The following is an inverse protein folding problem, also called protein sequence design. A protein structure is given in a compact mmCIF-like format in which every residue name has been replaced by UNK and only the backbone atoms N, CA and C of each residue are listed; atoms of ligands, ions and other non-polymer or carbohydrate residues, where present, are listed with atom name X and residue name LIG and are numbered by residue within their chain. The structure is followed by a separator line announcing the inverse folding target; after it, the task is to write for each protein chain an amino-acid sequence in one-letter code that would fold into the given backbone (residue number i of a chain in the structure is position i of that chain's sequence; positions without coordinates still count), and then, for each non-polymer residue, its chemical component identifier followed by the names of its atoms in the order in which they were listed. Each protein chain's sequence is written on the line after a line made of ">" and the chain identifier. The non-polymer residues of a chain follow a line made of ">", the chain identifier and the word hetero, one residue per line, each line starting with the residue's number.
data_IF_467010548298
#
_entry.id   IF_467010548298
#
_cell.length_a   1.000
_cell.length_b   1.000
_cell.length_c   1.000
_cell.angle_alpha   90.00
_cell.angle_beta   90.00
_cell.angle_gamma   90.00
#
_symmetry.space_group_name_H-M   'P 1'
#
loop_
_entity.id
_entity.type
_entity.pdbx_description
1 polymer ?
#
# COMPACT_ATOMS: atom_id res chain seq x y z
N UNK A 1 32.70 -3.31 -38.89
CA UNK A 1 31.42 -4.27 -38.39
C UNK A 1 31.33 -4.56 -36.74
N UNK A 2 32.46 -5.32 -36.17
CA UNK A 2 32.42 -5.72 -35.39
C UNK A 2 32.25 -4.58 -33.84
N UNK A 3 32.48 -3.22 -34.17
CA UNK A 3 32.90 -2.00 -33.37
C UNK A 3 30.98 -1.66 -33.26
N UNK A 4 30.70 -1.14 -34.34
CA UNK A 4 29.59 -0.57 -34.12
C UNK A 4 28.34 -1.37 -33.56
N UNK A 5 28.28 -2.86 -33.60
CA UNK A 5 27.92 -4.07 -32.84
C UNK A 5 27.66 -3.78 -31.64
N UNK A 6 29.15 -3.56 -30.89
CA UNK A 6 29.31 -3.16 -29.59
C UNK A 6 28.73 -1.98 -28.89
N UNK A 7 28.91 -0.87 -29.60
CA UNK A 7 28.17 0.01 -29.69
C UNK A 7 26.63 0.42 -29.71
N UNK A 8 26.29 -0.70 -30.54
CA UNK A 8 24.33 -1.01 -30.25
C UNK A 8 24.63 -1.84 -29.15
N UNK A 9 24.80 -2.57 -28.59
CA UNK A 9 24.62 -3.60 -27.95
C UNK A 9 24.68 -2.65 -26.29
N UNK A 10 25.86 -2.02 -26.43
CA UNK A 10 25.96 -1.25 -24.85
C UNK A 10 24.74 -0.56 -24.59
N UNK A 11 24.55 0.17 -25.86
CA UNK A 11 23.46 1.56 -25.85
C UNK A 11 21.80 0.45 -25.63
N UNK A 12 21.44 -0.51 -25.99
CA UNK A 12 20.69 -1.27 -25.67
C UNK A 12 20.37 -1.71 -24.63
N UNK A 13 21.64 -2.65 -23.89
CA UNK A 13 21.77 -2.92 -22.76
C UNK A 13 21.45 -1.54 -21.55
N UNK A 14 21.94 -0.19 -21.91
CA UNK A 14 22.04 1.15 -21.02
C UNK A 14 20.53 1.13 -20.99
N UNK A 15 19.64 1.03 -22.20
CA UNK A 15 18.20 1.78 -22.33
C UNK A 15 17.39 0.46 -21.74
N UNK A 16 17.74 -0.56 -21.83
CA UNK A 16 17.20 -1.94 -20.66
C UNK A 16 16.98 -1.70 -19.04
N UNK A 17 18.47 -1.61 -18.76
CA UNK A 17 18.73 -1.24 -17.48
C UNK A 17 18.03 0.11 -17.12
N UNK A 18 18.42 1.26 -17.73
CA UNK A 18 17.63 2.16 -17.13
C UNK A 18 16.61 2.35 -17.04
N UNK A 19 15.51 2.09 -18.18
CA UNK A 19 14.36 1.60 -18.06
C UNK A 19 13.80 1.19 -16.84
N UNK A 20 14.24 -0.38 -16.94
CA UNK A 20 13.71 -1.46 -16.08
C UNK A 20 13.71 -0.86 -14.23
N UNK A 21 15.39 0.10 -14.03
CA UNK A 21 15.64 0.30 -12.66
C UNK A 21 14.62 1.12 -12.44
N UNK A 22 14.23 2.41 -13.66
CA UNK A 22 13.20 3.44 -13.53
C UNK A 22 11.83 2.68 -12.81
N UNK A 23 11.29 1.90 -13.91
CA UNK A 23 9.85 1.27 -13.82
C UNK A 23 10.02 0.52 -12.29
N UNK A 24 11.11 -0.08 -11.48
CA UNK A 24 11.30 -0.51 -10.29
C UNK A 24 11.26 0.51 -9.02
N UNK A 25 11.70 1.46 -9.22
CA UNK A 25 11.75 2.43 -8.42
C UNK A 25 10.21 3.35 -8.27
N UNK A 26 9.87 2.98 -9.62
CA UNK A 26 8.51 3.72 -9.94
C UNK A 26 7.21 3.12 -9.02
N UNK A 27 7.44 1.74 -9.20
CA UNK A 27 6.64 0.84 -8.45
C UNK A 27 6.70 -0.05 -7.13
N UNK A 28 7.66 -0.28 -7.12
CA UNK A 28 8.66 -1.21 -5.50
C UNK A 28 8.89 0.52 -4.75
N UNK A 29 9.09 1.81 -5.00
CA UNK A 29 9.94 2.45 -4.35
C UNK A 29 11.39 2.56 -3.86
N UNK A 30 12.12 2.59 -2.97
CA UNK A 30 13.18 2.62 -2.17
C UNK A 30 13.39 2.63 -0.91
N UNK A 31 14.66 2.35 -0.17
CA UNK A 31 14.44 2.94 1.57
C UNK A 31 14.49 4.44 1.80
N UNK A 32 15.05 5.25 0.45
CA UNK A 32 14.38 6.25 0.36
C UNK A 32 13.67 7.15 0.44
N UNK A 33 12.65 6.66 -0.51
CA UNK A 33 11.24 6.74 -0.59
C UNK A 33 10.21 6.49 -0.31
N UNK A 34 10.20 4.99 0.52
CA UNK A 34 9.20 4.45 1.35
C UNK A 34 10.03 4.13 3.03
N UNK A 35 8.72 4.47 3.77
CA UNK A 35 9.11 3.95 4.84
C UNK A 35 8.09 2.68 4.83
N UNK A 36 8.60 1.60 5.78
CA UNK A 36 8.36 0.28 6.27
C UNK A 36 8.01 0.25 7.87
N UNK A 37 6.68 -0.69 8.02
CA UNK A 37 6.44 -0.47 9.61
C UNK A 37 5.38 -1.70 9.89
N UNK A 38 6.29 -2.87 10.17
CA UNK A 38 6.01 -4.05 9.88
C UNK A 38 5.49 -4.55 8.86
N UNK A 39 3.99 -5.16 8.15
CA UNK A 39 3.76 -5.17 7.02
C UNK A 39 3.13 -4.32 6.30
N UNK A 40 3.20 -2.58 6.78
CA UNK A 40 2.80 -1.84 6.28
C UNK A 40 3.91 -0.99 5.67
N UNK A 41 3.85 -0.37 4.48
CA UNK A 41 4.71 0.58 3.51
C UNK A 41 3.98 1.94 3.70
N UNK A 42 4.54 2.96 3.27
CA UNK A 42 4.13 4.17 2.83
C UNK A 42 5.18 4.92 2.32
N UNK A 43 4.73 5.73 1.02
CA UNK A 43 5.81 6.22 0.38
C UNK A 43 6.02 7.92 1.30
N UNK A 44 6.98 7.98 1.95
CA UNK A 44 7.40 9.13 2.65
C UNK A 44 7.35 10.46 2.63
N UNK A 45 7.19 11.18 1.05
CA UNK A 45 7.18 12.16 0.61
C UNK A 45 5.45 12.53 -0.51
N UNK A 46 4.67 11.23 -0.33
CA UNK A 46 3.76 11.09 -0.99
C UNK A 46 2.76 12.07 -0.59
N UNK A 47 2.32 13.12 -1.48
CA UNK A 47 1.25 14.30 -1.37
C UNK A 47 2.17 15.74 -0.96
N UNK A 48 3.50 15.48 -0.96
CA UNK A 48 4.26 16.78 -0.61
C UNK A 48 4.59 16.97 -2.00
N UNK A 49 4.44 18.85 -2.28
CA UNK A 49 4.95 19.43 -3.30
C UNK A 49 6.46 19.11 -3.78
N UNK A 50 7.44 19.01 -2.88
CA UNK A 50 8.91 18.72 -2.83
C UNK A 50 9.13 17.17 -3.12
N UNK A 51 8.14 16.52 -3.40
CA UNK A 51 8.45 15.22 -3.63
C UNK A 51 9.18 15.15 -4.84
N UNK A 52 10.05 13.78 -4.69
CA UNK A 52 10.66 13.53 -5.85
C UNK A 52 10.15 12.84 -6.87
N UNK A 53 10.84 12.31 -8.02
CA UNK A 53 10.31 12.39 -9.60
C UNK A 53 9.70 11.24 -9.67
N UNK A 54 10.36 10.07 -8.32
CA UNK A 54 9.78 8.58 -8.64
C UNK A 54 8.46 8.69 -7.66
N UNK A 55 8.46 9.17 -6.71
CA UNK A 55 7.15 9.49 -5.21
C UNK A 55 6.34 9.92 -6.25
N UNK A 56 6.22 11.21 -7.50
CA UNK A 56 5.37 11.66 -8.29
C UNK A 56 4.55 10.70 -9.15
N UNK A 57 5.54 10.01 -9.68
CA UNK A 57 5.29 9.04 -10.84
C UNK A 57 4.66 8.19 -10.27
N UNK A 58 4.89 7.78 -9.08
CA UNK A 58 4.18 6.64 -8.09
C UNK A 58 2.54 7.09 -7.68
N UNK A 59 2.92 7.96 -7.35
CA UNK A 59 1.37 8.88 -7.40
C UNK A 59 0.13 8.75 -8.35
N UNK A 60 1.13 9.08 -9.72
CA UNK A 60 0.70 9.58 -10.62
C UNK A 60 -0.22 8.18 -11.61
N UNK A 61 0.30 7.07 -11.34
CA UNK A 61 0.28 5.94 -11.83
C UNK A 61 -0.67 4.73 -10.71
N UNK A 62 -0.62 5.42 -9.70
CA UNK A 62 -1.79 4.68 -8.79
C UNK A 62 -2.86 4.97 -8.61
N UNK A 63 -3.24 5.79 -9.42
CA UNK A 63 -4.97 6.68 -9.40
C UNK A 63 -5.30 7.01 -8.11
N UNK A 64 -4.54 7.22 -7.50
CA UNK A 64 -5.18 7.87 -5.81
C UNK A 64 -5.21 9.15 -5.75
N UNK A 65 -5.94 10.06 -4.99
CA UNK A 65 -6.03 11.05 -4.95
C UNK A 65 -5.02 12.07 -4.67
N UNK A 66 -4.53 12.68 -4.85
CA UNK A 66 -3.47 13.51 -4.79
C UNK A 66 -3.79 14.29 -3.40
N UNK A 67 -3.87 14.01 -2.12
CA UNK A 67 -4.10 14.13 -1.10
C UNK A 67 -2.47 15.02 -0.44
N UNK A 68 -2.59 16.34 0.08
CA UNK A 68 -1.09 16.52 0.44
C UNK A 68 -1.03 16.00 1.91
N UNK A 69 -0.32 15.63 2.03
CA UNK A 69 0.64 14.70 3.22
C UNK A 69 0.20 15.25 4.53
N UNK A 70 -0.03 16.46 4.80
CA UNK A 70 -0.91 17.58 5.97
C UNK A 70 -2.29 16.89 6.10
N UNK A 71 -3.29 16.49 5.26
CA UNK A 71 -4.19 16.06 4.98
C UNK A 71 -4.70 14.70 5.21
N UNK A 72 -4.28 13.67 4.28
CA UNK A 72 -3.90 11.94 4.22
C UNK A 72 -2.22 11.78 4.72
N UNK A 73 -2.06 10.40 4.98
CA UNK A 73 -1.23 9.32 4.53
C UNK A 73 -2.17 7.86 4.24
N UNK A 74 -1.23 7.28 3.86
CA UNK A 74 -1.78 6.19 3.06
C UNK A 74 -0.64 5.03 3.05
N UNK A 75 -0.99 4.11 4.19
CA UNK A 75 -0.09 2.86 4.37
C UNK A 75 -0.97 1.76 4.06
N UNK A 76 0.31 0.85 3.29
CA UNK A 76 -0.14 -0.53 2.26
C UNK A 76 -0.04 -1.47 3.08
N UNK A 77 -0.24 -2.76 2.91
CA UNK A 77 0.07 -4.09 3.03
C UNK A 77 -0.48 -4.87 2.11
N UNK A 78 0.53 -5.64 1.38
CA UNK A 78 0.23 -7.04 0.73
C UNK A 78 0.55 -8.20 1.48
N UNK A 79 1.33 -8.37 2.31
CA UNK A 79 1.80 -9.18 3.16
C UNK A 79 1.53 -9.50 4.96
N UNK A 80 1.53 -10.41 5.24
CA UNK A 80 1.81 -10.72 6.37
C UNK A 80 2.45 -10.28 7.30
N UNK A 81 2.72 -10.24 8.56
CA UNK A 81 3.49 -9.72 9.15
C UNK A 81 5.04 -11.03 9.33
N UNK A 82 4.79 -11.92 9.11
CA UNK A 82 5.57 -13.12 8.14
C UNK A 82 6.55 -12.80 6.99
N UNK A 83 5.37 -12.59 6.26
CA UNK A 83 6.17 -12.02 4.37
C UNK A 83 5.32 -12.80 3.98
N UNK A 84 3.90 -13.47 4.13
CA UNK A 84 3.61 -14.28 3.37
C UNK A 84 2.43 -13.00 2.87
N UNK A 85 2.24 -13.53 0.80
CA UNK A 85 1.14 -12.83 0.20
C UNK A 85 -0.15 -12.82 1.10
N UNK A 86 -0.82 -12.00 1.25
CA UNK A 86 -2.38 -11.60 1.51
C UNK A 86 -3.33 -12.41 0.46
N UNK A 87 -3.90 -13.53 1.06
CA UNK A 87 -5.09 -14.07 0.14
C UNK A 87 -6.30 -14.01 0.74
N UNK A 88 -7.08 -13.81 -0.03
CA UNK A 88 -9.23 -13.99 0.49
C UNK A 88 -9.47 -15.32 1.05
N UNK A 89 -8.56 -16.24 1.00
CA UNK A 89 -8.92 -17.18 1.76
C UNK A 89 -8.84 -17.68 3.20
N UNK A 90 -7.53 -16.57 3.54
CA UNK A 90 -6.86 -16.90 5.09
C UNK A 90 -7.70 -15.72 5.39
N UNK A 91 -7.73 -15.60 6.67
CA UNK A 91 -8.49 -14.53 7.63
C UNK A 91 -6.91 -13.63 8.33
N UNK A 92 -7.20 -12.56 8.64
CA UNK A 92 -6.07 -12.46 9.40
C UNK A 92 -7.19 -11.16 10.73
N UNK A 93 -5.87 -11.02 11.60
CA UNK A 93 -6.06 -9.76 12.67
C UNK A 93 -5.03 -9.02 12.86
N UNK A 94 -5.36 -7.40 12.24
CA UNK A 94 -5.02 -6.47 12.50
C UNK A 94 -5.18 -6.08 13.79
N UNK A 95 -3.90 -5.91 14.80
CA UNK A 95 -3.85 -5.08 15.50
C UNK A 95 -3.63 -3.58 15.55
N UNK A 96 -4.11 -2.79 16.52
CA UNK A 96 -3.82 -1.50 16.22
C UNK A 96 -3.31 -0.99 17.44
N UNK A 97 -2.72 0.15 18.25
CA UNK A 97 -2.74 0.66 19.31
C UNK A 97 -3.55 1.87 18.69
N UNK A 98 -3.61 3.03 20.06
CA UNK A 98 -4.21 4.47 19.48
C UNK A 98 -2.67 5.59 18.14
N UNK A 99 -3.50 5.63 17.10
CA UNK A 99 -2.88 6.41 16.45
C UNK A 99 -2.93 7.80 16.40
N UNK A 100 -1.92 8.41 16.42
CA UNK A 100 -1.94 9.88 16.44
C UNK A 100 -2.41 10.57 14.77
N UNK A 101 -3.31 10.31 14.85
CA UNK A 101 -4.28 10.65 13.28
C UNK A 101 -5.75 10.76 13.87
N UNK A 102 -6.80 12.04 13.73
CA UNK A 102 -7.72 12.32 13.97
C UNK A 102 -9.23 11.34 13.39
N UNK A 103 -8.30 10.68 12.35
CA UNK A 103 -9.38 9.69 11.73
C UNK A 103 -8.44 8.79 10.89
N UNK A 104 -9.01 7.43 10.82
CA UNK A 104 -8.60 6.58 10.31
C UNK A 104 -9.29 6.13 9.30
N UNK A 105 -9.26 5.07 8.00
CA UNK A 105 -9.53 4.26 7.54
C UNK A 105 -9.18 3.04 6.96
N UNK A 106 -9.71 1.78 7.54
CA UNK A 106 -9.19 0.31 6.68
C UNK A 106 -9.75 0.56 5.95
N UNK A 107 -9.67 -0.43 4.25
CA UNK A 107 -10.26 -1.14 2.98
C UNK A 107 -9.31 -1.79 2.34
N UNK A 108 -10.13 -2.81 1.66
CA UNK A 108 -9.53 -3.71 1.28
C UNK A 108 -9.75 -3.66 -0.20
N UNK A 109 -8.54 -4.23 -1.42
CA UNK A 109 -8.85 -4.08 -2.78
C UNK A 109 -8.06 -5.20 -2.86
N UNK A 110 -8.22 -5.66 -4.02
CA UNK A 110 -7.97 -6.88 -4.78
C UNK A 110 -6.57 -6.18 -5.76
N UNK A 111 -6.06 -7.11 -6.41
CA UNK A 111 -4.29 -6.90 -6.98
C UNK A 111 -4.89 -6.17 -8.27
N UNK A 112 -5.76 -5.51 -8.60
CA UNK A 112 -5.67 -5.02 -9.89
C UNK A 112 -6.71 -3.43 -9.17
N UNK A 113 -6.52 -3.62 -7.84
CA UNK A 113 -6.51 -1.80 -7.20
C UNK A 113 -8.49 -1.95 -6.88
N UNK A 114 -9.03 -2.49 -7.50
CA UNK A 114 -10.67 -2.41 -7.31
C UNK A 114 -11.43 -3.04 -5.58
N UNK A 115 -12.13 -2.29 -5.63
CA UNK A 115 -12.47 -2.70 -3.98
C UNK A 115 -13.16 -3.81 -3.64
N UNK A 116 -12.76 -4.77 -3.10
CA UNK A 116 -13.41 -6.42 -2.98
C UNK A 116 -14.97 -6.47 -2.66
N UNK A 117 -15.78 -6.67 -3.79
CA UNK A 117 -17.38 -6.55 -3.69
C UNK A 117 -17.11 -7.79 -2.43
N UNK A 118 -18.31 -7.53 -1.48
CA UNK A 118 -18.97 -8.23 -0.42
C UNK A 118 -20.67 -8.11 -0.52
N UNK A 119 -21.04 -9.11 0.01
CA UNK A 119 -22.60 -9.57 0.56
C UNK A 119 -23.42 -8.64 1.45
N UNK A 120 -22.39 -8.11 2.52
CA UNK A 120 -22.68 -7.38 3.49
C UNK A 120 -22.49 -5.65 3.08
N UNK A 121 -22.26 -5.28 1.49
CA UNK A 121 -22.31 -3.76 1.13
C UNK A 121 -21.10 -2.83 2.25
N UNK A 122 -19.85 -3.56 2.97
CA UNK A 122 -19.01 -3.09 3.86
C UNK A 122 -17.70 -3.20 3.28
N UNK A 123 -17.31 -2.06 2.64
CA UNK A 123 -16.23 -1.70 2.16
C UNK A 123 -14.85 -1.08 2.26
N UNK A 124 -15.32 -0.66 4.10
CA UNK A 124 -14.28 -0.14 4.70
C UNK A 124 -14.51 0.06 6.29
N UNK A 125 -13.61 0.00 7.13
CA UNK A 125 -13.41 0.21 8.75
C UNK A 125 -12.97 1.38 8.90
N UNK A 126 -13.42 2.15 9.94
CA UNK A 126 -13.14 3.48 10.26
C UNK A 126 -12.59 3.53 11.84
N UNK A 127 -12.09 4.84 12.16
CA UNK A 127 -12.04 4.85 13.32
C UNK A 127 -12.76 5.31 14.68
N UNK A 128 -13.86 5.52 13.88
CA UNK A 128 -15.12 5.94 14.80
C UNK A 128 -15.86 4.90 14.96
N UNK A 129 -15.98 3.65 13.97
CA UNK A 129 -16.31 2.58 14.12
C UNK A 129 -15.78 1.05 14.91
N UNK A 130 -14.92 1.19 15.55
CA UNK A 130 -13.84 0.34 16.15
C UNK A 130 -13.99 0.53 17.47
N UNK A 131 -14.54 -0.63 18.09
CA UNK A 131 -14.50 -1.12 19.24
C UNK A 131 -13.39 -1.50 19.76
N UNK A 132 -13.17 -0.54 21.16
CA UNK A 132 -11.74 -0.61 22.00
C UNK A 132 -11.82 -1.12 22.84
N UNK A 133 -10.65 -1.71 23.52
CA UNK A 133 -10.25 -2.07 24.40
C UNK A 133 -10.27 -0.74 25.65
N UNK A 134 -10.38 -1.61 26.88
CA UNK A 134 -9.95 -0.33 28.04
C UNK A 134 -8.61 0.42 27.94
N UNK A 135 -7.50 -0.47 27.57
CA UNK A 135 -6.21 0.41 27.01
C UNK A 135 -6.09 1.04 25.59
N UNK A 136 -6.87 1.50 25.08
CA UNK A 136 -7.22 2.10 23.78
C UNK A 136 -7.05 1.00 22.37
N UNK A 137 -6.33 0.04 22.65
CA UNK A 137 -6.24 -0.74 21.81
C UNK A 137 -7.30 -1.38 20.75
N UNK A 138 -7.11 -1.61 19.80
CA UNK A 138 -8.32 -2.58 18.81
C UNK A 138 -7.77 -3.67 18.36
N UNK A 139 -8.67 -4.08 17.83
CA UNK A 139 -8.69 -5.53 16.49
C UNK A 139 -9.41 -5.80 15.49
N UNK A 140 -8.97 -5.66 14.37
CA UNK A 140 -9.87 -5.72 13.13
C UNK A 140 -9.82 -7.02 12.59
N UNK A 141 -10.73 -7.48 12.65
CA UNK A 141 -10.19 -9.19 11.28
C UNK A 141 -11.44 -9.11 10.33
N UNK A 142 -10.17 -9.26 9.33
CA UNK A 142 -10.66 -9.58 7.97
C UNK A 142 -10.91 -11.01 7.98
N UNK A 143 -12.36 -11.51 7.16
CA UNK A 143 -12.45 -12.67 7.17
C UNK A 143 -13.51 -12.69 6.07
N UNK A 144 -13.77 -13.56 5.47
CA UNK A 144 -14.87 -13.65 4.49
C UNK A 144 -16.33 -13.99 5.17
N UNK A 145 -16.24 -14.54 6.18
CA UNK A 145 -17.51 -14.56 7.44
C UNK A 145 -17.34 -13.56 8.22
N UNK A 146 -18.67 -13.08 8.85
CA UNK A 146 -18.70 -12.36 9.87
C UNK A 146 -18.47 -13.17 10.95
N UNK A 147 -17.36 -11.83 11.96
CA UNK A 147 -17.17 -12.38 13.18
C UNK A 147 -17.43 -10.92 14.05
N UNK A 148 -17.31 -11.90 15.59
CA UNK A 148 -17.87 -11.02 16.28
C UNK A 148 -17.07 -9.56 16.34
N UNK A 149 -17.02 -8.43 17.33
CA UNK A 149 -16.48 -6.55 17.32
C UNK A 149 -16.31 -6.57 15.97
N UNK A 150 -15.25 -6.10 16.00
CA UNK A 150 -14.68 -5.26 14.44
C UNK A 150 -14.19 -6.17 13.25
N UNK A 151 -15.22 -5.84 12.16
CA UNK A 151 -15.26 -6.99 11.30
C UNK A 151 -15.08 -6.41 9.72
N UNK A 152 -14.23 -6.55 8.90
CA UNK A 152 -14.36 -6.36 7.57
C UNK A 152 -14.21 -7.60 6.93
N UNK A 153 -15.33 -7.40 5.86
CA UNK A 153 -14.96 -8.61 5.04
C UNK A 153 -13.91 -8.77 3.62
N UNK A 154 -13.32 -10.12 3.59
CA UNK A 154 -12.82 -10.07 2.49
C UNK A 154 -12.75 -10.72 1.25
N UNK A 155 -14.43 -10.31 1.20
CA UNK A 155 -15.05 -10.92 -0.69
C UNK A 155 -15.77 -12.30 -0.22
#
# INVERSE_FOLDING_TARGET
>A
MVTLLYVVATFLVALLLGIGSARYMVERGSPLTTSVAGPWSSWIYEGNPSADLYTKAHLASSGRLPLTSTMARYFLASADSLGAPLVSGCEYLISGSPLNARWWSLALYDESGSIIANPSGRYSFNSEEAVRRADGTYHVTLARNARPENWLPSG
#
